data_IF_621452868812
#
_entry.id   IF_621452868812
#
_cell.length_a   1.000
_cell.length_b   1.000
_cell.length_c   1.000
_cell.angle_alpha   90.00
_cell.angle_beta   90.00
_cell.angle_gamma   90.00
#
_symmetry.space_group_name_H-M   'P 1'
#
loop_
_entity.id
_entity.type
_entity.pdbx_description
1 polymer ?
#
# COMPACT_ATOMS: atom_id res chain seq x y z
N UNK A 1 24.21 -9.33 10.99
CA UNK A 1 22.86 -9.98 10.13
C UNK A 1 21.84 -9.39 10.91
N UNK A 2 21.86 -7.90 10.32
CA UNK A 2 20.49 -7.39 11.00
C UNK A 2 19.40 -7.76 11.03
N UNK A 3 18.63 -7.76 12.25
CA UNK A 3 17.36 -8.86 11.77
C UNK A 3 16.42 -7.85 11.53
N UNK A 4 15.48 -9.02 11.04
CA UNK A 4 14.34 -8.40 9.69
C UNK A 4 13.49 -7.37 10.42
N UNK A 5 13.55 -6.82 9.74
CA UNK A 5 12.79 -5.12 10.32
C UNK A 5 13.31 -4.73 10.77
N UNK A 6 14.65 -4.17 11.08
CA UNK A 6 15.53 -3.43 11.76
C UNK A 6 14.81 -1.76 12.10
N UNK A 7 15.06 -1.06 10.41
CA UNK A 7 14.51 0.27 9.61
C UNK A 7 13.00 0.27 10.12
N UNK A 8 12.19 -0.72 10.62
CA UNK A 8 10.92 -0.68 11.08
C UNK A 8 11.13 -0.16 12.87
N UNK A 9 11.63 -0.53 12.89
CA UNK A 9 11.84 -0.61 14.89
C UNK A 9 12.74 1.05 14.78
N UNK A 10 13.79 1.47 14.02
CA UNK A 10 13.96 2.81 13.98
C UNK A 10 13.04 3.51 13.65
N UNK A 11 12.14 3.36 12.77
CA UNK A 11 11.19 4.53 12.31
C UNK A 11 9.78 4.32 13.38
N UNK A 12 9.91 3.24 14.56
CA UNK A 12 9.37 3.39 15.60
C UNK A 12 9.85 4.13 16.74
N UNK A 13 10.72 4.36 17.18
CA UNK A 13 11.58 4.52 17.73
C UNK A 13 12.09 6.61 17.72
N UNK A 14 10.80 6.69 18.05
CA UNK A 14 11.11 8.40 17.76
C UNK A 14 12.56 9.22 18.66
N UNK A 15 12.53 8.72 19.60
CA UNK A 15 14.23 9.08 20.37
C UNK A 15 15.22 9.48 19.17
N UNK A 16 15.14 8.78 18.15
CA UNK A 16 16.03 8.65 17.19
C UNK A 16 15.84 9.82 15.40
N UNK A 17 14.96 10.55 15.87
CA UNK A 17 14.72 11.52 14.47
C UNK A 17 15.99 11.78 14.15
N UNK A 18 17.69 11.59 14.94
CA UNK A 18 18.96 11.74 14.00
C UNK A 18 19.34 10.75 13.25
N UNK A 19 18.45 9.64 12.97
CA UNK A 19 18.88 9.05 12.25
C UNK A 19 18.33 8.84 10.56
N UNK A 20 19.22 9.10 9.73
CA UNK A 20 19.51 9.16 8.50
C UNK A 20 18.59 8.23 7.64
N UNK A 21 18.23 7.17 8.04
CA UNK A 21 17.17 6.40 7.44
C UNK A 21 15.85 6.90 7.58
N UNK A 22 15.53 7.29 8.67
CA UNK A 22 14.45 7.83 9.29
C UNK A 22 13.94 8.92 8.48
N UNK A 23 14.52 10.32 8.56
CA UNK A 23 14.87 11.09 8.09
C UNK A 23 14.08 11.14 6.72
N UNK A 24 15.19 10.35 5.62
CA UNK A 24 15.15 9.97 4.25
C UNK A 24 13.81 9.56 4.01
N UNK A 25 13.49 8.50 5.37
CA UNK A 25 12.06 8.12 4.72
C UNK A 25 10.63 9.18 4.77
N UNK A 26 10.51 10.47 5.47
CA UNK A 26 10.02 10.79 5.76
C UNK A 26 9.81 12.57 4.63
N UNK A 27 10.94 12.59 4.72
CA UNK A 27 11.35 13.91 3.59
C UNK A 27 11.06 12.99 1.80
N UNK A 28 11.22 12.03 1.85
CA UNK A 28 10.80 10.89 0.64
C UNK A 28 9.13 10.71 0.73
N UNK A 29 8.40 10.55 1.87
CA UNK A 29 7.33 10.61 1.77
C UNK A 29 6.53 11.59 1.60
N UNK A 30 7.11 12.57 1.82
CA UNK A 30 6.17 14.14 1.91
C UNK A 30 6.75 14.80 0.56
N UNK A 31 7.66 14.63 -0.37
CA UNK A 31 7.93 14.88 -1.09
C UNK A 31 7.38 13.90 -2.58
N UNK A 32 7.48 12.58 -1.98
CA UNK A 32 6.31 12.00 -3.33
C UNK A 32 4.87 12.16 -3.20
N UNK A 33 4.36 12.65 -1.90
CA UNK A 33 3.07 12.73 -1.67
C UNK A 33 2.68 14.25 -2.47
N UNK A 34 3.20 15.08 -2.09
CA UNK A 34 3.43 16.37 -2.75
C UNK A 34 3.27 16.16 -5.05
N UNK A 35 3.98 15.36 -5.32
CA UNK A 35 4.41 14.95 -6.63
C UNK A 35 2.61 14.04 -7.29
N UNK A 36 2.25 13.59 -6.11
CA UNK A 36 1.35 12.38 -6.36
C UNK A 36 0.09 12.68 -6.48
N UNK A 37 -0.17 13.22 -5.14
CA UNK A 37 -1.62 13.75 -4.84
C UNK A 37 -2.85 14.17 -5.97
N UNK A 38 -2.37 15.13 -6.90
CA UNK A 38 -3.75 15.58 -7.86
C UNK A 38 -3.48 14.04 -9.07
N UNK A 39 -2.49 13.09 -8.69
CA UNK A 39 -2.88 11.95 -10.16
C UNK A 39 -4.24 10.99 -9.61
N UNK A 40 -4.90 10.92 -10.52
CA UNK A 40 -5.92 9.79 -10.43
C UNK A 40 -6.88 9.63 -11.75
N UNK A 41 -6.76 8.35 -12.06
CA UNK A 41 -7.31 8.03 -13.36
C UNK A 41 -9.13 7.01 -12.68
N UNK A 42 -9.81 7.14 -13.82
CA UNK A 42 -11.42 6.62 -13.84
C UNK A 42 -10.92 4.87 -13.69
N UNK A 43 -11.97 4.19 -13.45
CA UNK A 43 -11.69 2.56 -13.46
C UNK A 43 -11.26 2.12 -14.75
N UNK A 44 -11.65 2.66 -15.72
CA UNK A 44 -12.57 2.44 -17.19
C UNK A 44 -10.35 2.81 -18.15
N UNK A 45 -9.93 3.63 -17.39
CA UNK A 45 -8.76 4.59 -18.09
C UNK A 45 -8.06 3.52 -18.81
N UNK A 46 -6.94 3.66 -19.60
CA UNK A 46 -6.37 3.18 -19.94
C UNK A 46 -4.83 3.69 -19.77
N UNK A 47 -4.83 4.51 -18.85
CA UNK A 47 -3.68 5.26 -19.14
C UNK A 47 -2.96 4.89 -17.99
N UNK A 48 -1.71 4.97 -17.48
CA UNK A 48 -1.08 4.51 -16.48
C UNK A 48 -0.14 5.74 -15.89
N UNK A 49 0.59 5.89 -14.71
CA UNK A 49 1.42 6.48 -14.48
C UNK A 49 2.93 6.30 -14.56
N UNK A 50 3.82 6.52 -15.28
CA UNK A 50 4.87 6.95 -15.02
C UNK A 50 5.93 7.46 -14.66
N UNK A 51 6.77 7.13 -13.54
CA UNK A 51 8.06 7.64 -12.80
C UNK A 51 9.20 7.20 -13.23
N UNK A 52 9.93 8.36 -13.32
CA UNK A 52 11.26 8.24 -13.60
C UNK A 52 11.75 8.66 -12.62
N UNK A 53 13.20 7.70 -12.04
CA UNK A 53 14.22 8.57 -10.79
C UNK A 53 15.03 8.23 -11.77
N UNK A 54 15.99 9.48 -11.75
CA UNK A 54 17.06 9.46 -12.40
C UNK A 54 18.34 9.72 -11.49
N UNK A 55 18.79 8.46 -11.20
CA UNK A 55 19.80 8.51 -10.04
C UNK A 55 19.45 7.04 -9.02
N UNK A 56 20.10 7.04 -8.72
CA UNK A 56 20.78 5.73 -7.77
C UNK A 56 21.52 5.67 -6.05
N UNK A 57 21.12 6.44 -6.02
CA UNK A 57 21.70 7.04 -4.24
C UNK A 57 20.97 6.52 -3.23
N UNK A 58 20.87 6.74 -1.74
CA UNK A 58 19.92 6.65 -0.84
C UNK A 58 19.01 7.01 -0.82
N UNK A 59 19.12 8.84 -1.20
CA UNK A 59 17.47 10.12 -1.18
C UNK A 59 16.89 8.87 -2.46
N UNK A 60 17.39 8.76 -3.61
CA UNK A 60 16.35 8.41 -4.84
C UNK A 60 15.41 7.05 -4.66
N UNK A 61 16.85 6.02 -4.10
CA UNK A 61 16.13 4.66 -3.45
C UNK A 61 14.69 4.60 -2.57
N UNK A 62 15.39 5.72 -1.62
CA UNK A 62 14.01 6.37 -1.06
C UNK A 62 12.77 7.02 -1.45
N UNK A 63 12.94 7.62 -2.54
CA UNK A 63 11.78 7.91 -3.35
C UNK A 63 11.26 6.88 -4.27
N UNK A 64 12.27 5.88 -4.82
CA UNK A 64 11.35 4.92 -5.48
C UNK A 64 10.55 4.14 -4.96
N UNK A 65 11.12 3.66 -3.40
CA UNK A 65 10.20 3.05 -1.80
C UNK A 65 9.14 3.45 -1.65
N UNK A 66 8.89 5.10 -1.38
CA UNK A 66 7.82 5.92 -1.55
C UNK A 66 6.89 5.70 -2.67
N UNK A 67 7.31 5.83 -3.87
CA UNK A 67 6.62 5.76 -5.12
C UNK A 67 6.04 4.11 -5.15
N UNK A 68 6.81 3.58 -4.98
CA UNK A 68 6.34 2.00 -5.06
C UNK A 68 5.20 2.10 -3.55
N UNK A 69 5.21 2.97 -2.42
CA UNK A 69 3.91 2.48 -1.46
C UNK A 69 2.45 3.39 -1.81
N UNK A 70 2.56 4.53 -2.65
CA UNK A 70 2.05 5.42 -3.08
C UNK A 70 1.22 5.31 -4.20
N UNK A 71 1.81 5.37 -5.05
CA UNK A 71 1.23 5.25 -6.36
C UNK A 71 0.05 3.73 -6.91
N UNK A 72 -0.72 3.71 -6.41
CA UNK A 72 -2.03 2.85 -6.31
C UNK A 72 -3.08 3.06 -7.26
N UNK A 73 -3.59 3.10 -8.22
CA UNK A 73 -4.73 3.25 -8.84
C UNK A 73 -5.78 2.39 -9.86
N UNK A 74 -7.15 2.80 -9.24
CA UNK A 74 -8.21 1.68 -9.07
C UNK A 74 -8.67 1.65 -10.71
N UNK A 75 -8.05 1.64 -11.46
CA UNK A 75 -7.52 1.50 -12.95
C UNK A 75 -6.73 0.11 -13.24
N UNK A 76 -6.07 -0.06 -11.99
CA UNK A 76 -5.25 -1.48 -12.33
C UNK A 76 -6.28 -2.97 -12.87
N UNK A 77 -5.78 -3.49 -13.75
CA UNK A 77 -6.51 -4.77 -13.74
C UNK A 77 -5.72 -5.92 -13.94
N UNK A 78 -5.90 -6.95 -13.47
CA UNK A 78 -4.78 -8.04 -12.68
C UNK A 78 -5.38 -8.95 -14.40
N UNK A 79 -4.01 -9.33 -14.27
CA UNK A 79 -4.41 -10.25 -15.69
C UNK A 79 -4.46 -11.54 -15.06
N UNK A 80 -5.75 -12.83 -15.75
CA UNK A 80 -6.64 -13.74 -15.58
C UNK A 80 -6.47 -14.59 -16.54
N UNK A 81 -6.41 -15.78 -16.11
CA UNK A 81 -6.29 -17.02 -17.28
C UNK A 81 -5.40 -16.69 -19.00
N UNK A 82 -4.37 -15.62 -19.04
CA UNK A 82 -3.48 -15.51 -19.97
C UNK A 82 -3.67 -14.33 -20.89
N UNK A 83 -4.27 -13.61 -19.81
CA UNK A 83 -4.65 -12.22 -19.93
C UNK A 83 -3.58 -11.54 -19.28
N UNK A 84 -2.61 -10.38 -20.12
CA UNK A 84 -2.17 -10.07 -19.39
C UNK A 84 -1.98 -8.50 -18.33
N UNK A 85 -1.76 -8.67 -17.09
CA UNK A 85 -2.29 -7.30 -16.45
C UNK A 85 -1.76 -5.64 -17.31
N UNK A 86 -2.67 -5.02 -17.15
CA UNK A 86 -2.77 -3.74 -17.93
C UNK A 86 -2.83 -2.83 -16.29
N UNK A 87 -2.25 -1.30 -17.24
CA UNK A 87 -2.45 -0.47 -16.30
C UNK A 87 -1.56 -0.07 -14.94
N UNK A 88 -0.34 -0.81 -14.78
CA UNK A 88 0.57 -1.09 -14.01
C UNK A 88 0.96 0.79 -13.80
N UNK A 89 1.91 1.19 -12.12
CA UNK A 89 2.62 1.87 -12.61
C UNK A 89 3.99 1.03 -12.86
N UNK A 90 4.43 2.19 -13.59
CA UNK A 90 5.90 1.73 -14.27
C UNK A 90 6.72 2.78 -13.25
N UNK A 91 7.85 2.42 -12.68
CA UNK A 91 8.93 3.16 -11.52
C UNK A 91 10.27 2.15 -12.49
N UNK A 92 10.63 3.82 -13.78
CA UNK A 92 12.11 3.42 -14.34
C UNK A 92 13.12 4.39 -13.73
N UNK A 93 13.89 3.49 -13.13
CA UNK A 93 15.15 3.89 -12.29
C UNK A 93 16.31 4.11 -12.95
N UNK A 94 17.21 5.21 -13.55
CA UNK A 94 18.05 5.33 -14.15
C UNK A 94 19.59 5.28 -13.44
N UNK A 95 20.01 3.98 -13.82
CA UNK A 95 21.71 4.00 -13.19
C UNK A 95 22.15 2.54 -13.96
N UNK A 96 23.57 2.98 -13.63
CA UNK A 96 24.82 2.27 -14.40
C UNK A 96 25.17 1.43 -13.65
N UNK A 97 24.83 1.02 -12.04
CA UNK A 97 25.35 0.03 -11.34
C UNK A 97 24.95 -1.28 -12.13
N UNK A 98 26.01 -2.19 -11.64
CA UNK A 98 25.48 -3.72 -12.27
C UNK A 98 24.47 -4.32 -11.25
N UNK A 99 24.67 -4.31 -10.22
CA UNK A 99 23.94 -4.13 -8.75
C UNK A 99 22.78 -3.95 -8.03
N UNK A 100 22.45 -2.83 -8.92
CA UNK A 100 21.10 -2.48 -8.68
C UNK A 100 20.18 -3.00 -7.73
N UNK A 101 19.29 -4.00 -8.54
CA UNK A 101 18.74 -4.74 -8.20
C UNK A 101 18.88 -5.35 -6.60
N UNK A 102 20.04 -5.81 -6.33
CA UNK A 102 20.31 -5.96 -4.94
C UNK A 102 20.35 -4.76 -4.05
N UNK A 103 20.56 -4.03 -4.16
CA UNK A 103 20.82 -2.50 -3.70
C UNK A 103 18.96 -2.60 -3.25
N UNK A 104 17.85 -2.54 -4.66
CA UNK A 104 16.63 -2.64 -4.04
C UNK A 104 16.09 -3.70 -3.28
N UNK A 105 16.40 -4.45 -3.22
CA UNK A 105 16.26 -6.00 -2.48
C UNK A 105 16.64 -5.76 -1.23
N UNK A 106 17.53 -4.55 -0.52
CA UNK A 106 17.78 -4.47 0.93
C UNK A 106 16.35 -3.70 1.62
N UNK A 107 16.80 -4.22 2.97
CA UNK A 107 15.14 -4.28 3.92
C UNK A 107 14.70 -2.33 3.49
N UNK A 108 15.77 -1.74 3.82
CA UNK A 108 15.85 -0.17 3.67
C UNK A 108 15.01 0.10 2.37
N UNK A 109 14.81 -0.46 1.31
CA UNK A 109 14.16 -0.11 0.04
C UNK A 109 12.93 -0.96 -0.45
N UNK A 110 12.97 -1.77 -0.81
CA UNK A 110 11.81 -2.52 -1.72
C UNK A 110 11.82 -4.16 -1.38
N UNK A 111 12.45 -4.54 -0.29
CA UNK A 111 13.25 -5.49 -0.10
C UNK A 111 12.60 -7.16 -0.52
N UNK A 112 11.64 -7.86 -1.14
CA UNK A 112 10.80 -8.96 -2.08
C UNK A 112 10.09 -7.94 -3.15
N UNK A 113 9.94 -7.12 -2.98
CA UNK A 113 9.13 -6.46 -3.96
C UNK A 113 9.99 -6.60 -5.55
N UNK A 114 10.96 -6.22 -5.92
CA UNK A 114 11.76 -6.76 -6.73
C UNK A 114 11.93 -8.29 -7.47
N UNK A 115 11.31 -9.20 -6.37
CA UNK A 115 11.52 -10.63 -6.54
C UNK A 115 10.38 -11.01 -6.98
N UNK A 116 8.76 -10.14 -6.95
CA UNK A 116 7.59 -10.88 -7.12
C UNK A 116 7.17 -10.24 -8.47
N UNK A 117 7.23 -8.43 -8.51
CA UNK A 117 6.76 -8.06 -9.56
C UNK A 117 7.45 -7.96 -10.59
N UNK A 118 7.14 -7.54 -12.00
CA UNK A 118 7.51 -7.59 -13.32
C UNK A 118 8.75 -6.07 -13.01
N UNK A 119 9.72 -7.08 -13.25
CA UNK A 119 11.21 -6.61 -13.46
C UNK A 119 12.01 -7.07 -14.62
N UNK A 120 11.97 -5.03 -15.43
CA UNK A 120 12.62 -5.17 -16.71
C UNK A 120 14.30 -4.64 -16.19
N UNK A 121 15.10 -5.19 -16.79
CA UNK A 121 16.41 -5.14 -16.89
C UNK A 121 17.19 -5.80 -17.80
N UNK A 122 18.45 -5.53 -16.88
CA UNK A 122 19.45 -6.29 -18.76
C UNK A 122 19.68 -7.75 -18.08
N UNK A 123 19.38 -8.82 -19.03
CA UNK A 123 18.99 -10.06 -18.66
C UNK A 123 18.38 -10.28 -17.17
N UNK A 124 17.57 -9.91 -16.94
CA UNK A 124 16.50 -9.97 -15.69
C UNK A 124 15.49 -10.90 -16.04
N UNK A 125 14.66 -12.10 -15.62
CA UNK A 125 13.22 -12.31 -15.92
C UNK A 125 12.78 -12.19 -14.69
N UNK A 126 11.40 -12.21 -14.26
CA UNK A 126 10.53 -12.25 -13.41
C UNK A 126 10.37 -13.84 -13.35
N UNK A 127 10.38 -14.52 -12.22
CA UNK A 127 10.45 -15.81 -12.30
C UNK A 127 9.04 -16.19 -11.15
N UNK A 128 7.92 -15.11 -10.82
CA UNK A 128 7.19 -15.85 -10.27
C UNK A 128 5.72 -15.07 -10.91
N UNK A 129 4.75 -15.31 -10.92
CA UNK A 129 3.21 -14.63 -10.96
C UNK A 129 3.24 -13.00 -10.21
N UNK A 130 3.10 -12.74 -11.46
CA UNK A 130 3.24 -11.02 -10.76
C UNK A 130 1.63 -10.30 -11.62
N UNK A 131 1.04 -11.15 -12.02
CA UNK A 131 -0.12 -10.55 -12.55
C UNK A 131 -1.24 -9.67 -11.56
N UNK A 132 -1.03 -10.02 -10.53
CA UNK A 132 -1.93 -9.15 -9.10
C UNK A 132 -0.84 -7.84 -8.68
N UNK A 133 0.12 -7.61 -9.26
CA UNK A 133 0.94 -6.82 -8.79
C UNK A 133 1.35 -5.68 -8.97
N UNK A 134 0.54 -4.31 -8.78
CA UNK A 134 0.67 -3.25 -9.89
C UNK A 134 1.45 -2.26 -10.16
N UNK A 135 2.78 -2.64 -9.57
CA UNK A 135 3.97 -2.16 -10.01
C UNK A 135 4.97 -2.69 -10.72
N UNK A 136 5.63 -2.05 -11.51
CA UNK A 136 6.51 -2.77 -12.66
C UNK A 136 7.57 -1.79 -12.24
N UNK A 137 8.96 -2.78 -12.10
CA UNK A 137 10.32 -1.69 -11.96
C UNK A 137 11.18 -1.89 -13.32
N UNK A 138 11.50 -0.82 -14.00
CA UNK A 138 12.53 -1.11 -15.46
C UNK A 138 13.66 -0.22 -14.49
N UNK A 139 15.02 -0.98 -14.91
CA UNK A 139 16.42 -0.56 -14.62
C UNK A 139 16.90 -0.21 -15.94
N UNK A 140 17.13 1.11 -16.22
CA UNK A 140 17.94 1.77 -17.81
C UNK A 140 19.24 2.49 -17.31
N UNK A 141 20.45 2.05 -18.08
CA UNK A 141 21.32 3.21 -18.11
C UNK A 141 21.12 4.85 -18.22
N UNK A 142 20.15 4.57 -19.34
CA UNK A 142 19.94 6.28 -19.63
C UNK A 142 18.61 6.19 -20.21
N UNK A 143 17.93 7.20 -19.70
CA UNK A 143 16.30 7.44 -20.20
C UNK A 143 16.30 8.41 -21.48
N UNK A 144 15.86 8.23 -22.43
CA UNK A 144 15.59 9.24 -23.52
C UNK A 144 14.48 9.08 -23.19
N UNK A 145 14.03 10.79 -23.52
CA UNK A 145 12.40 10.88 -23.25
C UNK A 145 12.08 10.91 -24.89
N UNK A 146 10.91 10.01 -24.71
CA UNK A 146 9.94 9.79 -26.19
C UNK A 146 8.97 10.98 -25.59
N UNK A 147 8.73 11.67 -27.26
CA UNK A 147 7.52 12.55 -27.11
C UNK A 147 6.48 11.70 -26.11
N UNK A 148 6.09 12.93 -25.46
CA UNK A 148 4.34 12.62 -25.09
C UNK A 148 4.10 11.55 -24.63
N UNK A 149 4.90 10.96 -23.32
CA UNK A 149 3.80 10.32 -21.99
C UNK A 149 3.32 11.16 -21.53
N UNK A 150 2.05 11.43 -21.69
CA UNK A 150 0.80 11.53 -20.35
C UNK A 150 0.88 10.98 -19.33
N UNK A 151 0.94 11.59 -18.55
CA UNK A 151 1.37 11.38 -16.94
C UNK A 151 2.80 11.09 -16.76
N UNK A 152 3.70 11.38 -17.09
CA UNK A 152 5.22 11.57 -16.52
C UNK A 152 5.47 12.33 -15.32
N UNK A 153 6.13 11.62 -14.18
CA UNK A 153 6.63 12.10 -12.98
C UNK A 153 7.69 11.61 -13.34
N UNK A 154 8.95 12.79 -13.09
CA UNK A 154 10.25 12.88 -13.64
C UNK A 154 10.96 13.44 -11.85
N UNK A 155 11.79 12.64 -11.28
CA UNK A 155 12.55 13.15 -9.94
C UNK A 155 14.26 13.04 -10.72
N UNK A 156 14.72 13.55 -10.29
CA UNK A 156 16.49 14.29 -10.52
C UNK A 156 16.85 14.15 -9.18
N UNK A 157 18.05 13.88 -9.42
CA UNK A 157 18.99 14.02 -7.95
C UNK A 157 19.08 15.55 -7.85
N UNK A 158 19.26 16.17 -8.90
CA UNK A 158 19.19 17.70 -8.24
C UNK A 158 17.71 18.29 -7.49
N UNK A 159 16.36 18.11 -8.05
CA UNK A 159 15.31 18.50 -7.26
C UNK A 159 15.03 17.74 -6.22
N UNK A 160 15.58 16.41 -5.75
CA UNK A 160 15.32 15.42 -4.88
C UNK A 160 16.43 16.35 -3.76
N UNK A 161 17.74 16.45 -4.13
CA UNK A 161 18.54 17.05 -3.21
C UNK A 161 18.06 18.97 -2.80
N UNK A 162 17.77 19.52 -3.76
CA UNK A 162 17.28 21.02 -3.42
C UNK A 162 16.07 20.21 -2.31
N UNK A 163 15.24 19.82 -2.01
CA UNK A 163 13.92 19.41 -1.31
C UNK A 163 14.68 18.83 0.04
N UNK A 164 15.56 17.78 -0.42
CA UNK A 164 15.90 17.26 1.16
C UNK A 164 16.59 18.83 1.80
N UNK A 165 17.83 19.60 1.09
CA UNK A 165 18.05 20.52 1.35
C UNK A 165 17.22 21.54 2.40
N UNK A 166 16.21 21.54 1.98
CA UNK A 166 15.12 22.37 2.43
C UNK A 166 14.40 22.13 3.71
N UNK A 167 13.97 20.62 3.66
CA UNK A 167 13.03 20.09 4.65
C UNK A 167 14.09 19.22 5.86
N UNK A 168 15.46 18.84 5.99
CA UNK A 168 16.50 18.07 6.60
C UNK A 168 16.04 18.89 7.98
N UNK A 169 16.12 20.13 8.46
CA UNK A 169 15.68 20.40 9.60
C UNK A 169 14.76 21.30 10.18
N UNK A 170 13.39 20.87 8.74
CA UNK A 170 12.11 20.82 9.46
C UNK A 170 11.71 19.93 10.14
N UNK A 171 11.42 20.23 11.48
CA UNK A 171 10.49 19.48 12.46
C UNK A 171 9.49 18.66 12.44
N UNK A 172 8.50 19.61 11.14
CA UNK A 172 7.08 19.46 10.50
C UNK A 172 7.22 18.62 9.86
N UNK A 173 7.74 18.47 8.98
CA UNK A 173 8.05 17.25 7.95
C UNK A 173 8.10 15.85 9.03
N UNK A 174 8.48 15.97 9.66
CA UNK A 174 8.51 14.73 10.92
C UNK A 174 7.45 14.10 11.81
N UNK A 175 6.66 15.75 11.43
CA UNK A 175 4.73 15.00 12.31
C UNK A 175 4.43 14.36 10.77
N UNK A 176 3.88 13.52 10.75
CA UNK A 176 2.74 12.62 10.01
C UNK A 176 1.34 13.00 10.77
N UNK A 177 0.34 13.59 10.03
CA UNK A 177 -0.97 13.41 9.95
C UNK A 177 -1.62 12.71 9.88
N UNK A 178 -1.38 12.11 11.57
CA UNK A 178 -1.82 10.55 11.74
C UNK A 178 -3.62 10.62 12.07
N UNK A 179 -4.52 11.48 11.62
CA UNK A 179 -5.13 11.43 11.52
C UNK A 179 -6.45 10.66 10.89
N UNK A 180 -6.05 10.52 9.28
CA UNK A 180 -6.65 9.48 8.49
C UNK A 180 -6.15 8.50 8.89
N UNK A 181 -5.16 7.86 9.34
CA UNK A 181 -4.72 6.40 9.75
C UNK A 181 -5.16 6.13 10.74
N UNK A 182 -5.68 7.15 12.04
CA UNK A 182 -6.24 6.56 12.99
C UNK A 182 -7.49 6.14 12.94
N UNK A 183 -8.47 6.93 11.69
CA UNK A 183 -9.48 6.64 11.70
C UNK A 183 -9.87 5.38 10.68
N UNK A 184 -8.93 5.26 10.06
CA UNK A 184 -8.53 4.22 8.97
C UNK A 184 -8.18 3.11 10.07
N UNK A 185 -7.08 3.28 11.13
CA UNK A 185 -7.37 1.97 12.00
C UNK A 185 -8.82 1.42 13.12
N UNK A 186 -9.50 2.60 13.19
CA UNK A 186 -10.98 2.63 14.09
C UNK A 186 -12.06 1.91 13.20
N UNK A 187 -11.56 1.39 11.29
CA UNK A 187 -12.53 0.97 10.61
C UNK A 187 -12.21 -0.73 10.46
N UNK A 188 -11.04 -1.12 10.59
CA UNK A 188 -10.75 -2.33 11.00
C UNK A 188 -11.03 -2.74 12.20
N UNK A 189 -10.97 -2.05 13.15
CA UNK A 189 -11.43 -2.49 14.80
C UNK A 189 -13.24 -3.02 14.75
N UNK A 190 -13.93 -1.89 13.49
CA UNK A 190 -15.04 -1.71 13.66
C UNK A 190 -15.29 -3.90 12.67
N UNK A 191 -14.85 -3.85 11.74
CA UNK A 191 -14.30 -5.31 10.96
C UNK A 191 -14.05 -6.04 11.65
N UNK A 192 -13.36 -6.13 12.37
CA UNK A 192 -13.12 -7.32 13.69
C UNK A 192 -14.17 -7.24 14.47
N UNK A 193 -15.18 -6.45 14.97
CA UNK A 193 -16.22 -6.73 16.02
C UNK A 193 -17.52 -7.53 14.87
N UNK A 194 -17.79 -7.55 13.84
CA UNK A 194 -18.48 -7.67 12.47
C UNK A 194 -18.41 -9.32 12.86
N UNK A 195 -16.69 -9.59 12.52
CA UNK A 195 -16.02 -11.17 12.57
C UNK A 195 -16.99 -11.86 13.52
N UNK A 196 -17.05 -11.36 14.94
CA UNK A 196 -17.78 -12.20 16.41
C UNK A 196 -19.36 -12.20 16.21
N UNK A 197 -20.25 -11.79 14.94
CA UNK A 197 -21.55 -12.05 14.77
C UNK A 197 -21.81 -12.88 13.85
N UNK A 198 -23.17 -14.10 14.71
CA UNK A 198 -23.59 -15.28 13.59
C UNK A 198 -23.62 -14.93 12.27
N UNK A 199 -22.99 -16.06 11.54
CA UNK A 199 -23.07 -16.53 10.08
C UNK A 199 -24.44 -15.56 9.37
N UNK A 200 -25.76 -15.97 10.17
CA UNK A 200 -27.06 -15.84 9.85
C UNK A 200 -27.07 -14.34 9.66
N UNK A 201 -26.34 -13.17 10.10
CA UNK A 201 -26.51 -11.80 10.41
C UNK A 201 -25.38 -11.38 9.01
N UNK A 202 -24.30 -12.19 8.35
CA UNK A 202 -23.65 -11.81 7.90
C UNK A 202 -24.15 -10.86 6.46
N UNK A 203 -25.02 -11.79 5.25
CA UNK A 203 -25.70 -11.21 4.75
C UNK A 203 -26.47 -10.02 4.67
N UNK A 204 -27.30 -9.52 5.70
CA UNK A 204 -28.05 -8.69 5.79
C UNK A 204 -26.60 -7.53 6.34
N UNK A 205 -25.83 -8.45 7.40
CA UNK A 205 -24.38 -6.94 7.71
C UNK A 205 -24.03 -6.39 6.82
N UNK A 206 -23.49 -6.72 5.24
CA UNK A 206 -22.77 -6.42 4.83
C UNK A 206 -23.48 -4.67 4.46
N UNK A 207 -24.94 -4.69 4.08
CA UNK A 207 -25.52 -3.60 4.16
C UNK A 207 -25.94 -2.83 5.38
N UNK A 208 -25.81 -3.80 6.31
CA UNK A 208 -26.32 -3.07 7.91
C UNK A 208 -24.49 -2.72 8.54
N UNK A 209 -23.56 -3.17 8.00
CA UNK A 209 -22.08 -2.77 8.78
C UNK A 209 -21.78 -1.78 7.98
N UNK A 210 -22.16 -0.98 6.68
CA UNK A 210 -22.33 0.25 6.12
C UNK A 210 -23.06 1.25 6.43
N UNK A 211 -24.58 0.78 7.23
CA UNK A 211 -25.21 2.05 8.06
C UNK A 211 -24.19 1.90 9.02
N UNK A 212 -24.25 0.91 9.55
CA UNK A 212 -23.43 0.82 11.09
C UNK A 212 -21.84 1.36 10.79
N UNK A 213 -21.12 1.24 10.05
CA UNK A 213 -20.08 1.96 10.04
C UNK A 213 -20.22 3.97 9.83
N UNK A 214 -21.25 4.26 9.15
CA UNK A 214 -21.63 5.42 8.89
C UNK A 214 -22.24 6.21 10.48
N UNK A 215 -22.88 4.96 11.28
CA UNK A 215 -23.60 5.77 12.39
C UNK A 215 -22.41 5.63 13.80
N UNK A 216 -22.03 4.49 13.50
CA UNK A 216 -20.62 4.70 14.80
C UNK A 216 -19.26 5.27 14.66
N UNK A 217 -19.38 5.61 12.68
CA UNK A 217 -18.38 6.90 12.56
C UNK A 217 -18.58 8.31 13.18
N UNK A 218 -20.18 8.58 12.96
CA UNK A 218 -20.98 9.57 13.58
C UNK A 218 -20.97 9.80 15.04
N UNK A 219 -20.42 8.91 15.74
CA UNK A 219 -20.45 8.60 17.27
C UNK A 219 -18.70 8.15 17.71
N UNK A 220 -17.54 8.29 16.91
CA UNK A 220 -16.31 8.44 17.18
C UNK A 220 -16.10 9.74 17.37
N UNK A 221 -16.70 10.17 18.69
CA UNK A 221 -16.20 11.94 19.27
C UNK A 221 -15.42 11.80 20.39
N UNK A 222 -14.60 10.78 20.08
CA UNK A 222 -13.14 10.76 20.31
C UNK A 222 -12.12 11.71 19.79
N UNK A 223 -11.26 12.93 20.05
CA UNK A 223 -10.25 13.48 19.25
C UNK A 223 -8.96 12.52 18.86
N UNK A 224 -8.77 12.55 18.05
CA UNK A 224 -7.54 11.26 17.84
C UNK A 224 -6.80 11.86 18.36
N UNK A 225 -6.17 11.02 18.91
CA UNK A 225 -4.42 11.01 20.05
C UNK A 225 -3.28 10.94 18.79
N UNK A 226 -2.92 11.40 18.91
CA UNK A 226 -1.36 11.97 17.81
C UNK A 226 -0.98 10.55 17.82
N UNK A 227 -1.21 9.61 16.57
CA UNK A 227 -0.10 8.02 16.65
C UNK A 227 1.26 8.47 17.05
N UNK A 228 1.71 9.03 17.64
CA UNK A 228 3.01 9.04 18.05
C UNK A 228 3.63 7.53 18.00
N UNK A 229 4.63 7.16 16.58
CA UNK A 229 5.01 5.77 17.10
C UNK A 229 6.24 5.45 18.16
N UNK A 230 5.86 6.38 19.17
CA UNK A 230 6.29 6.00 20.34
C UNK A 230 6.99 5.26 21.71
N UNK A 231 5.66 4.19 20.99
CA UNK A 231 5.69 2.90 22.11
C UNK A 231 6.82 1.87 21.75
N UNK A 232 7.70 2.23 22.57
CA UNK A 232 9.21 1.93 21.84
C UNK A 232 9.13 -0.18 22.88
N UNK A 233 8.02 0.10 23.29
CA UNK A 233 7.54 -1.29 23.71
C UNK A 233 6.58 -2.36 22.95
N UNK A 234 6.24 -1.54 21.85
CA UNK A 234 4.68 -2.31 21.08
C UNK A 234 5.70 -2.83 20.83
N UNK A 235 4.63 -4.47 20.51
CA UNK A 235 5.36 -5.27 19.49
C UNK A 235 5.71 -5.17 18.20
N UNK A 236 6.15 -5.81 17.18
CA UNK A 236 6.49 -5.75 15.77
C UNK A 236 5.47 -5.80 15.02
N UNK A 237 4.82 -6.48 15.58
CA UNK A 237 3.08 -6.35 14.57
C UNK A 237 2.55 -4.80 14.57
N UNK A 238 2.37 -4.70 16.01
CA UNK A 238 1.76 -3.43 15.96
C UNK A 238 2.37 -2.28 15.30
N UNK A 239 3.79 -2.33 14.99
CA UNK A 239 4.19 -1.09 14.01
C UNK A 239 3.78 -1.61 12.73
N UNK A 240 3.57 -2.79 12.34
CA UNK A 240 3.44 -3.25 10.75
C UNK A 240 1.82 -2.77 10.65
N UNK A 241 1.54 -3.05 11.72
CA UNK A 241 -0.23 -2.15 11.16
C UNK A 241 -0.21 -0.59 11.14
N UNK A 242 0.17 -0.21 12.18
CA UNK A 242 -0.02 1.36 12.54
C UNK A 242 0.56 1.68 10.40
N UNK A 243 2.01 1.66 10.30
CA UNK A 243 2.05 1.59 8.91
C UNK A 243 1.47 1.62 7.90
N UNK A 244 0.96 0.47 8.19
CA UNK A 244 0.10 -0.32 6.75
C UNK A 244 -1.25 0.91 7.04
N UNK A 245 -1.48 1.12 7.94
CA UNK A 245 -2.77 2.25 8.04
C UNK A 245 -2.34 3.99 7.60
N UNK A 246 -1.26 4.17 7.69
CA UNK A 246 -0.48 5.56 7.21
C UNK A 246 -0.62 5.11 5.28
N UNK A 247 0.00 3.82 4.91
CA UNK A 247 0.40 4.28 3.86
C UNK A 247 -1.22 3.82 2.72
N UNK A 248 -1.65 3.16 3.26
CA UNK A 248 -3.41 3.67 3.05
C UNK A 248 -3.76 4.92 2.87
N UNK A 249 -4.07 5.34 3.74
CA UNK A 249 -4.39 6.99 3.85
C UNK A 249 -3.82 7.83 3.08
N UNK A 250 -2.48 7.60 3.12
CA UNK A 250 -1.77 8.16 1.95
C UNK A 250 -2.16 8.27 0.50
N UNK A 251 -2.98 6.83 0.41
CA UNK A 251 -4.08 6.94 -1.21
C UNK A 251 -5.22 7.04 -1.30
N UNK A 252 -5.73 8.04 -0.30
CA UNK A 252 -6.98 8.13 -0.67
C UNK A 252 -7.21 9.70 -1.06
N UNK A 253 -6.39 10.34 -1.32
CA UNK A 253 -6.77 12.15 -2.53
C UNK A 253 -6.73 11.11 -3.64
N UNK A 254 -5.63 10.25 -4.07
CA UNK A 254 -5.94 9.95 -5.29
C UNK A 254 -7.05 9.07 -5.75
N UNK A 255 -7.72 8.18 -4.82
CA UNK A 255 -8.92 7.52 -4.67
C UNK A 255 -10.06 8.44 -4.87
N UNK A 256 -10.21 9.26 -3.95
CA UNK A 256 -11.18 10.47 -4.06
C UNK A 256 -11.06 11.14 -5.59
N UNK A 257 -9.73 11.41 -6.07
CA UNK A 257 -9.82 12.08 -7.39
C UNK A 257 -10.61 11.12 -8.14
N UNK A 258 -10.12 9.79 -8.13
CA UNK A 258 -10.61 9.24 -9.15
C UNK A 258 -12.00 8.94 -9.48
N UNK A 259 -13.02 9.09 -8.28
CA UNK A 259 -14.04 8.80 -7.67
C UNK A 259 -15.27 10.24 -8.43
N UNK A 260 -14.21 10.98 -8.09
CA UNK A 260 -14.68 12.85 -8.39
C UNK A 260 -14.72 12.57 -10.34
N UNK A 261 -13.46 11.87 -10.71
CA UNK A 261 -14.15 11.83 -12.10
C UNK A 261 -14.80 11.18 -12.64
N UNK A 262 -15.69 10.26 -12.23
CA UNK A 262 -17.16 9.47 -12.13
C UNK A 262 -18.10 10.41 -12.08
N UNK A 263 -18.27 11.20 -11.24
CA UNK A 263 -18.70 11.65 -10.92
C UNK A 263 -18.99 12.93 -12.25
N UNK A 264 -18.12 13.62 -12.43
CA UNK A 264 -18.26 14.97 -13.43
C UNK A 264 -19.57 13.94 -14.34
N UNK A 265 -19.38 12.73 -14.81
CA UNK A 265 -20.28 12.18 -15.83
C UNK A 265 -21.55 12.11 -15.60
N UNK A 266 -21.74 11.97 -14.13
CA UNK A 266 -23.01 11.79 -13.22
C UNK A 266 -23.54 12.92 -12.05
N UNK A 267 -24.33 13.78 -12.86
CA UNK A 267 -24.05 14.53 -11.92
C UNK A 267 -25.02 14.93 -10.66
N UNK A 268 -25.60 13.35 -9.91
CA UNK A 268 -26.24 13.31 -8.72
C UNK A 268 -26.11 12.40 -7.81
N UNK A 269 -25.06 11.53 -7.46
CA UNK A 269 -24.90 10.36 -6.91
C UNK A 269 -23.46 9.68 -6.35
N UNK A 270 -23.14 11.07 -5.55
CA UNK A 270 -21.96 10.87 -4.93
C UNK A 270 -21.56 9.23 -4.04
N UNK A 271 -22.32 9.16 -2.92
CA UNK A 271 -22.78 7.72 -1.93
C UNK A 271 -22.42 6.59 -3.21
N UNK A 272 -23.33 6.60 -4.22
CA UNK A 272 -23.78 5.41 -5.05
C UNK A 272 -22.74 5.17 -5.81
N UNK A 273 -21.98 6.31 -6.46
CA UNK A 273 -20.76 5.95 -7.39
C UNK A 273 -19.76 4.95 -6.84
N UNK A 274 -19.19 5.27 -5.15
CA UNK A 274 -18.51 4.84 -4.23
C UNK A 274 -18.77 3.36 -4.10
N UNK A 275 -20.70 2.98 -4.02
CA UNK A 275 -20.62 1.60 -4.11
C UNK A 275 -20.65 1.30 -5.29
N UNK A 276 -20.85 1.26 -6.41
CA UNK A 276 -20.57 0.93 -7.35
C UNK A 276 -19.58 0.70 -8.68
N UNK A 277 -18.17 1.51 -7.89
CA UNK A 277 -17.01 1.15 -8.16
C UNK A 277 -16.05 0.93 -6.92
N UNK A 278 -16.85 0.03 -5.78
CA UNK A 278 -16.22 -0.29 -4.83
C UNK A 278 -15.51 -1.61 -4.95
N UNK A 279 -15.81 -2.39 -6.41
CA UNK A 279 -14.73 -3.56 -6.29
C UNK A 279 -13.47 -2.99 -7.07
N UNK A 280 -13.33 -2.29 -7.75
CA UNK A 280 -12.49 -1.56 -8.64
C UNK A 280 -11.30 -0.99 -7.26
N UNK A 281 -12.02 -0.15 -6.50
CA UNK A 281 -11.53 0.56 -4.98
C UNK A 281 -10.89 -1.02 -4.45
N UNK A 282 -11.59 -1.79 -4.16
CA UNK A 282 -11.10 -3.10 -3.09
C UNK A 282 -10.17 -3.86 -3.79
N UNK A 283 -9.98 -3.81 -5.21
CA UNK A 283 -8.72 -4.67 -5.83
C UNK A 283 -7.82 -3.66 -5.90
N UNK A 284 -7.97 -2.22 -6.36
CA UNK A 284 -6.36 -1.22 -5.79
C UNK A 284 -6.39 -1.33 -4.59
N UNK A 285 -6.91 -1.46 -3.41
CA UNK A 285 -6.58 -1.38 -2.05
C UNK A 285 -5.59 -2.55 -1.81
N UNK A 286 -6.17 -3.43 -2.03
CA UNK A 286 -5.43 -5.48 -1.81
C UNK A 286 -4.22 -5.46 -2.59
N UNK A 287 -4.07 -4.86 -4.16
CA UNK A 287 -2.82 -4.61 -4.82
C UNK A 287 -1.76 -4.06 -4.16
N UNK A 288 -1.66 -2.53 -3.64
CA UNK A 288 -1.32 -1.57 -2.13
C UNK A 288 -0.81 -2.41 -1.53
N UNK A 289 -1.75 -2.97 -0.87
CA UNK A 289 -1.81 -4.28 0.40
C UNK A 289 -0.74 -5.07 0.20
N UNK A 290 -0.91 -6.02 -0.30
CA UNK A 290 0.60 -6.71 -1.62
C UNK A 290 1.96 -6.04 -1.36
N UNK A 291 1.76 -5.18 -2.35
CA UNK A 291 3.39 -4.14 -2.33
C UNK A 291 3.72 -3.94 -0.84
N UNK A 292 2.92 -3.21 -0.30
CA UNK A 292 3.36 -2.87 1.45
C UNK A 292 3.53 -3.96 2.17
N UNK A 293 3.24 -5.40 1.65
CA UNK A 293 3.63 -6.73 2.38
C UNK A 293 5.02 -7.11 1.79
N UNK A 294 5.10 -6.77 0.79
CA UNK A 294 6.27 -7.16 -0.31
C UNK A 294 7.64 -6.94 0.46
N UNK A 295 7.21 -5.05 0.26
CA UNK A 295 8.35 -3.86 0.96
C UNK A 295 8.63 -4.29 2.41
N UNK A 296 7.92 -5.13 3.30
CA UNK A 296 7.73 -5.23 4.79
C UNK A 296 8.68 -6.60 4.62
N UNK A 297 8.76 -7.41 3.44
CA UNK A 297 9.80 -8.97 3.47
C UNK A 297 9.29 -9.83 3.97
N UNK A 298 7.30 -9.82 3.65
CA UNK A 298 6.59 -10.78 3.66
C UNK A 298 7.27 -12.06 1.91
N UNK A 299 6.66 -12.73 2.18
CA UNK A 299 6.51 -13.70 0.87
C UNK A 299 5.13 -14.14 0.67
N UNK A 300 4.51 -14.20 -0.46
CA UNK A 300 3.45 -15.63 -1.05
C UNK A 300 3.89 -16.97 -0.30
N UNK A 301 2.96 -17.39 0.01
CA UNK A 301 2.77 -18.90 0.20
C UNK A 301 3.53 -19.60 -0.63
N UNK A 302 4.46 -20.34 -0.54
CA UNK A 302 5.12 -21.20 -1.84
C UNK A 302 4.18 -22.53 -1.94
N UNK A 303 4.46 -23.32 -3.10
CA UNK A 303 3.12 -24.83 -3.54
C UNK A 303 3.32 -25.55 -2.26
N UNK A 304 4.22 -25.55 -1.16
CA UNK A 304 4.34 -26.79 -0.46
C UNK A 304 3.75 -26.09 0.91
N UNK A 305 3.53 -24.58 1.04
CA UNK A 305 3.01 -24.18 1.89
C UNK A 305 1.34 -24.12 1.67
N UNK A 306 1.24 -23.99 0.72
CA UNK A 306 -0.24 -23.61 0.18
C UNK A 306 -1.09 -25.12 0.24
N UNK A 307 -0.26 -26.03 -0.34
CA UNK A 307 -0.95 -27.52 -0.46
C UNK A 307 -1.33 -27.83 1.43
N UNK A 308 -0.13 -27.36 2.44
CA UNK A 308 -0.27 -27.42 3.65
C UNK A 308 -1.75 -27.05 4.33
N UNK A 309 -1.69 -25.82 3.75
CA UNK A 309 -2.82 -24.96 4.42
C UNK A 309 -4.21 -25.46 3.72
N UNK A 310 -4.06 -26.39 2.46
CA UNK A 310 -5.19 -27.13 1.90
C UNK A 310 -5.58 -28.05 2.61
N UNK A 311 -4.61 -28.88 3.24
CA UNK A 311 -4.69 -30.24 4.22
C UNK A 311 -5.47 -29.54 5.57
N UNK A 312 -5.20 -28.92 5.76
CA UNK A 312 -6.05 -28.08 6.59
C UNK A 312 -7.75 -27.70 7.06
N UNK A 313 -8.35 -28.27 5.70
CA UNK A 313 -9.24 -27.10 5.23
C UNK A 313 -10.60 -27.88 5.88
N UNK A 314 -10.34 -28.78 7.10
CA UNK A 314 -11.38 -29.20 7.85
C UNK A 314 -11.13 -29.11 9.05
N UNK A 315 -10.15 -28.10 9.90
CA UNK A 315 -9.68 -27.83 11.05
C UNK A 315 -9.15 -26.42 11.15
N UNK A 316 -10.34 -25.38 10.95
CA UNK A 316 -10.51 -24.51 11.03
C UNK A 316 -9.23 -23.83 11.86
N UNK A 317 -9.11 -24.02 13.26
CA UNK A 317 -8.14 -23.52 13.75
C UNK A 317 -6.51 -23.94 13.83
N UNK A 318 -6.43 -25.00 13.86
CA UNK A 318 -4.99 -25.59 13.27
C UNK A 318 -4.62 -24.80 12.07
N UNK A 319 -5.50 -24.80 10.89
CA UNK A 319 -4.99 -24.32 9.76
C UNK A 319 -5.08 -22.47 9.76
N UNK A 320 -5.69 -21.92 10.90
CA UNK A 320 -4.90 -20.57 11.04
C UNK A 320 -3.78 -20.54 12.58
N UNK A 321 -3.70 -21.35 13.17
CA UNK A 321 -2.48 -21.78 14.11
C UNK A 321 -1.36 -21.39 12.74
N UNK A 322 -1.58 -22.09 11.92
CA UNK A 322 -0.15 -22.57 10.65
C UNK A 322 0.04 -21.50 9.73
N UNK A 323 -1.40 -20.73 9.92
CA UNK A 323 -0.63 -19.29 8.99
C UNK A 323 -0.07 -18.33 10.11
N UNK A 324 -0.78 -18.10 11.33
CA UNK A 324 0.14 -17.58 12.37
C UNK A 324 1.45 -17.38 12.64
N UNK A 325 1.77 -18.86 12.31
CA UNK A 325 2.93 -19.13 12.31
C UNK A 325 3.79 -19.27 11.64
N UNK A 326 3.60 -18.72 10.11
CA UNK A 326 4.14 -18.60 9.31
C UNK A 326 4.21 -16.49 8.93
N UNK A 327 3.30 -16.14 9.22
CA UNK A 327 3.68 -14.29 9.34
C UNK A 327 4.21 -14.50 10.63
N UNK A 328 5.01 -15.02 11.49
CA UNK A 328 5.59 -14.48 12.50
C UNK A 328 6.77 -14.81 12.28
N UNK A 329 7.44 -15.97 11.74
CA UNK A 329 8.29 -16.13 11.24
C UNK A 329 9.67 -15.15 11.04
N UNK A 330 10.74 -14.72 11.94
CA UNK A 330 11.53 -13.79 12.19
C UNK A 330 12.27 -13.55 11.05
N UNK A 331 12.71 -14.80 10.18
CA UNK A 331 13.04 -15.11 8.79
C UNK A 331 12.50 -14.76 7.72
N UNK A 332 12.17 -14.33 6.47
CA UNK A 332 11.32 -14.54 5.90
C UNK A 332 9.72 -14.79 6.15
N UNK A 333 9.08 -14.55 6.80
CA UNK A 333 7.51 -14.14 7.14
C UNK A 333 6.43 -14.53 5.80
N UNK A 334 5.66 -15.56 5.24
CA UNK A 334 4.91 -15.76 4.83
C UNK A 334 3.33 -15.34 4.80
N UNK A 335 2.72 -14.71 3.94
CA UNK A 335 1.15 -14.11 4.23
C UNK A 335 0.46 -14.89 2.53
N UNK A 336 -0.63 -15.90 2.90
CA UNK A 336 -1.47 -16.23 2.27
C UNK A 336 -2.43 -15.68 1.60
N UNK A 337 -2.30 -14.20 1.58
CA UNK A 337 -3.30 -13.24 0.90
C UNK A 337 -2.61 -12.41 -0.07
N UNK A 338 -1.02 -12.80 0.40
CA UNK A 338 -0.20 -12.15 -1.30
C UNK A 338 -0.64 -13.13 -2.44
N UNK A 339 -1.47 -12.80 -2.94
CA UNK A 339 -2.27 -13.19 -4.16
C UNK A 339 -2.77 -12.70 -4.77
N UNK A 340 -3.38 -12.93 -6.51
CA UNK A 340 -4.61 -12.12 -7.05
C UNK A 340 -6.07 -11.61 -6.30
N UNK A 341 -6.93 -10.71 -5.99
CA UNK A 341 -7.60 -10.53 -5.63
C UNK A 341 -8.70 -11.71 -5.91
N UNK A 342 -8.76 -12.41 -7.16
CA UNK A 342 -9.87 -13.29 -7.74
C UNK A 342 -8.94 -14.57 -6.84
N UNK A 343 -7.97 -14.58 -6.62
CA UNK A 343 -7.42 -15.92 -5.68
C UNK A 343 -7.92 -15.74 -4.36
N UNK A 344 -7.44 -14.71 -3.95
CA UNK A 344 -8.20 -14.14 -2.42
C UNK A 344 -9.27 -14.42 -2.15
N UNK A 345 -10.59 -13.87 -3.11
CA UNK A 345 -11.95 -14.54 -3.25
C UNK A 345 -12.42 -16.16 -2.58
N UNK A 346 -11.07 -16.62 -3.28
CA UNK A 346 -11.21 -18.35 -3.18
C UNK A 346 -10.89 -18.97 -2.00
N UNK A 347 -9.59 -17.93 -1.74
CA UNK A 347 -9.28 -18.99 -0.77
C UNK A 347 -9.32 -18.36 0.84
N UNK A 348 -9.73 -17.27 0.80
CA UNK A 348 -10.08 -16.17 1.99
C UNK A 348 -10.95 -15.05 2.03
N UNK A 349 -12.53 -15.37 1.17
CA UNK A 349 -13.46 -14.87 0.99
C UNK A 349 -13.55 -13.66 2.21
N UNK A 350 -13.25 -14.58 3.61
CA UNK A 350 -13.75 -13.16 4.82
C UNK A 350 -12.99 -12.20 4.59
N UNK A 351 -11.60 -12.12 4.37
CA UNK A 351 -10.47 -10.96 3.86
C UNK A 351 -10.96 -9.70 3.17
N UNK A 352 -11.81 -10.69 2.55
CA UNK A 352 -12.05 -9.69 0.97
C UNK A 352 -12.56 -8.20 1.83
N UNK A 353 -13.20 -7.89 3.16
CA UNK A 353 -14.65 -7.20 3.86
C UNK A 353 -13.45 -6.02 4.16
N UNK A 354 -12.32 -6.20 4.24
CA UNK A 354 -11.84 -5.33 4.49
C UNK A 354 -11.37 -3.95 3.85
N UNK A 355 -10.80 -4.35 2.93
CA UNK A 355 -10.67 -3.63 1.67
C UNK A 355 -11.83 -2.92 0.81
N UNK A 356 -12.84 -3.34 1.52
CA UNK A 356 -13.88 -3.09 0.68
C UNK A 356 -14.96 -1.54 1.94
N UNK A 357 -14.50 -2.21 3.25
CA UNK A 357 -15.10 -1.71 4.11
C UNK A 357 -14.31 -0.25 4.14
N UNK A 358 -13.26 -0.51 4.22
CA UNK A 358 -12.05 0.77 4.07
C UNK A 358 -12.24 1.76 2.93
N UNK A 359 -12.50 1.34 1.97
CA UNK A 359 -12.63 1.93 0.57
C UNK A 359 -14.05 2.75 0.93
N UNK A 360 -15.33 2.03 1.29
CA UNK A 360 -16.40 2.74 1.36
C UNK A 360 -16.67 3.77 2.83
N UNK A 361 -15.35 3.48 3.71
CA UNK A 361 -15.73 4.79 4.62
C UNK A 361 -14.53 6.00 4.63
N UNK A 362 -13.77 6.21 2.44
CA UNK A 362 -12.83 7.33 3.11
C UNK A 362 -13.37 8.37 2.75
N UNK A 363 -14.71 8.70 2.06
CA UNK A 363 -15.49 10.02 2.06
C UNK A 363 -15.69 10.10 3.71
N UNK A 364 -16.57 9.76 4.72
CA UNK A 364 -16.09 10.11 5.90
C UNK A 364 -15.07 10.48 6.22
N UNK A 365 -13.85 9.36 6.34
CA UNK A 365 -12.93 10.12 7.13
C UNK A 365 -12.40 11.47 6.89
N UNK A 366 -12.08 11.63 5.15
CA UNK A 366 -11.72 12.77 4.35
C UNK A 366 -13.02 13.61 5.55
N UNK A 367 -14.32 13.83 5.58
CA UNK A 367 -15.11 15.21 6.10
C UNK A 367 -14.93 14.55 7.58
N UNK A 368 -14.12 14.10 7.99
CA UNK A 368 -14.08 14.44 9.52
C UNK A 368 -12.79 14.72 9.87
N UNK A 369 -11.79 14.38 8.85
CA UNK A 369 -10.26 15.55 9.12
C UNK A 369 -10.46 16.72 8.24
N UNK A 370 -11.46 17.04 7.84
CA UNK A 370 -11.50 18.45 7.32
C UNK A 370 -12.27 19.49 7.68
N UNK A 371 -12.99 19.00 8.68
CA UNK A 371 -13.60 19.51 9.97
C UNK A 371 -13.30 19.96 11.43
N UNK A 372 -11.63 19.06 11.54
CA UNK A 372 -11.10 19.22 12.40
C UNK A 372 -10.13 20.64 12.32
N UNK A 373 -10.43 20.86 11.42
CA UNK A 373 -9.24 22.12 10.91
C UNK A 373 -9.87 23.39 11.21
#
# INVERSE_FOLDING_TARGET
MEKPFEHLRRMSDNTKFSDDVVKNWYIARAYVLERLREISFMPDSKEHLHVIVDGDNGRMLSVVRQVALLAHYINFDEGYEGIVPSNRTVITIVSKKSNIKEELEKEEYLCNLPKYCKFVGKNQITLHDDSYIDIELHIVEVYNKKQEERNLVYFTESDVDDYWNKEYNNEDILSIDTRKAYYTSKMYNIGEAIDNLPAEDIHCAQRYTMALSILQYNKLKEEPQPMFIKDANSELCIIKEKLSNIFCSDCFESRKGSIQQCQKKEMDKEIKIWEEQNEALSKSEHARWVVEKLIMGYSPFNAQQRFKDECLFYDKKKKNEYRKSLKRQEQNPAHIDLCSYADLRRINPDDLKYDSFLMLAIPKILEKVGNDN
#
